data_IF_392807929235
#
_entry.id   IF_392807929235
#
_cell.length_a   1.000
_cell.length_b   1.000
_cell.length_c   1.000
_cell.angle_alpha   90.00
_cell.angle_beta   90.00
_cell.angle_gamma   90.00
#
_symmetry.space_group_name_H-M   'P 1'
#
loop_
_entity.id
_entity.type
_entity.pdbx_description
1 polymer ?
#
# COMPACT_ATOMS: atom_id res chain seq x y z
N UNK A 1 6.39 -1.45 -49.06
CA UNK A 1 5.48 -1.98 -48.12
C UNK A 1 6.55 -3.15 -46.98
N UNK A 2 7.91 -2.59 -46.76
CA UNK A 2 9.01 -3.28 -46.10
C UNK A 2 9.57 -3.14 -44.67
N UNK A 3 8.37 -2.54 -44.38
CA UNK A 3 8.93 -2.20 -42.84
C UNK A 3 8.13 -2.99 -41.89
N UNK A 4 7.13 -3.21 -41.77
CA UNK A 4 6.15 -4.64 -40.95
C UNK A 4 6.70 -5.84 -40.70
N UNK A 5 7.30 -6.45 -41.71
CA UNK A 5 8.31 -8.12 -41.09
C UNK A 5 9.54 -7.39 -40.51
N UNK A 6 10.39 -6.36 -40.53
CA UNK A 6 11.54 -6.48 -39.91
C UNK A 6 11.17 -6.09 -38.56
N UNK A 7 10.80 -5.25 -37.91
CA UNK A 7 10.06 -4.67 -36.52
C UNK A 7 9.23 -5.61 -35.52
N UNK A 8 8.76 -6.62 -36.54
CA UNK A 8 8.13 -7.30 -35.80
C UNK A 8 8.84 -8.60 -35.47
N UNK A 9 9.62 -8.99 -36.24
CA UNK A 9 11.18 -10.04 -35.40
C UNK A 9 12.13 -9.20 -34.53
N UNK A 10 12.26 -8.08 -34.66
CA UNK A 10 12.98 -7.32 -33.79
C UNK A 10 12.40 -7.59 -32.41
N UNK A 11 10.67 -6.91 -32.57
CA UNK A 11 10.38 -7.00 -30.78
C UNK A 11 9.71 -8.55 -30.45
N UNK A 12 9.51 -9.07 -31.36
CA UNK A 12 9.97 -10.81 -30.44
C UNK A 12 11.23 -11.21 -30.56
N UNK A 13 12.22 -10.44 -30.60
CA UNK A 13 13.71 -10.88 -29.98
C UNK A 13 13.68 -10.51 -28.51
N UNK A 14 13.56 -8.86 -27.86
CA UNK A 14 13.60 -8.20 -27.16
C UNK A 14 12.49 -8.69 -26.39
N UNK A 15 10.84 -9.48 -26.63
CA UNK A 15 10.65 -10.43 -25.34
C UNK A 15 10.63 -11.43 -24.69
N UNK A 16 11.41 -12.14 -25.90
CA UNK A 16 11.67 -13.32 -25.40
C UNK A 16 13.12 -13.38 -24.73
N UNK A 17 14.05 -11.97 -25.25
CA UNK A 17 15.21 -11.95 -24.22
C UNK A 17 15.33 -11.61 -22.65
N UNK A 18 14.10 -10.91 -22.38
CA UNK A 18 13.58 -10.39 -21.31
C UNK A 18 12.79 -11.93 -20.49
N UNK A 19 12.08 -12.35 -21.33
CA UNK A 19 12.11 -13.80 -20.76
C UNK A 19 13.28 -14.80 -19.90
N UNK A 20 13.93 -14.65 -20.85
CA UNK A 20 15.58 -15.51 -20.74
C UNK A 20 15.97 -14.81 -19.42
N UNK A 21 16.37 -13.88 -18.87
CA UNK A 21 16.80 -13.12 -18.40
C UNK A 21 15.86 -13.03 -17.39
N UNK A 22 14.63 -13.12 -16.69
CA UNK A 22 13.98 -13.22 -15.91
C UNK A 22 13.82 -14.82 -15.70
N UNK A 23 14.26 -15.46 -16.31
CA UNK A 23 14.23 -17.06 -15.86
C UNK A 23 15.63 -17.18 -14.69
N UNK A 24 16.88 -16.48 -15.34
CA UNK A 24 18.02 -16.48 -14.78
C UNK A 24 17.49 -15.60 -13.53
N UNK A 25 17.68 -14.70 -14.05
CA UNK A 25 16.73 -14.09 -12.12
C UNK A 25 16.20 -14.89 -10.98
N UNK A 26 14.87 -15.71 -11.78
CA UNK A 26 14.26 -16.49 -10.68
C UNK A 26 15.30 -17.50 -9.95
N UNK A 27 16.31 -18.49 -11.08
CA UNK A 27 17.45 -18.85 -10.77
C UNK A 27 18.35 -18.41 -10.18
N UNK A 28 18.67 -17.43 -9.53
CA UNK A 28 19.88 -16.69 -8.98
C UNK A 28 18.97 -16.65 -7.72
N UNK A 29 17.70 -15.87 -7.67
CA UNK A 29 17.34 -15.78 -6.78
C UNK A 29 16.61 -16.84 -5.46
N UNK A 30 16.34 -17.79 -6.54
CA UNK A 30 15.93 -18.96 -6.20
C UNK A 30 14.21 -18.53 -5.05
N UNK A 31 13.40 -17.64 -6.16
CA UNK A 31 12.33 -16.90 -5.54
C UNK A 31 11.70 -16.06 -7.33
N UNK A 32 10.71 -15.63 -6.78
CA UNK A 32 9.94 -15.15 -7.79
C UNK A 32 8.96 -16.16 -9.24
N UNK A 33 9.50 -17.26 -8.93
CA UNK A 33 9.15 -18.46 -10.23
C UNK A 33 7.39 -17.95 -10.54
N UNK A 34 6.36 -16.91 -9.95
CA UNK A 34 5.36 -16.84 -10.17
C UNK A 34 5.31 -15.87 -11.12
N UNK A 35 6.21 -15.13 -10.79
CA UNK A 35 6.42 -13.69 -12.07
C UNK A 35 6.34 -14.31 -13.47
N UNK A 36 5.95 -12.69 -14.11
CA UNK A 36 5.74 -12.91 -15.64
C UNK A 36 6.49 -11.98 -16.61
N UNK A 37 7.07 -11.96 -17.22
CA UNK A 37 7.38 -10.57 -17.83
C UNK A 37 6.85 -10.09 -19.40
N UNK A 38 6.37 -8.74 -19.14
CA UNK A 38 5.79 -8.22 -20.19
C UNK A 38 6.23 -7.42 -21.44
N UNK A 39 6.95 -7.28 -22.22
CA UNK A 39 7.26 -6.36 -23.13
C UNK A 39 5.99 -5.38 -23.62
N UNK A 40 5.92 -4.39 -23.29
CA UNK A 40 5.15 -3.69 -24.11
C UNK A 40 5.44 -1.93 -24.62
N UNK A 41 6.53 -2.06 -25.40
CA UNK A 41 6.93 -0.30 -25.54
C UNK A 41 6.30 0.10 -25.57
N UNK A 42 6.22 1.82 -25.13
CA UNK A 42 5.23 2.61 -24.73
C UNK A 42 6.38 4.10 -24.41
N UNK A 43 6.95 4.91 -26.08
CA UNK A 43 7.41 5.68 -25.88
C UNK A 43 6.97 7.15 -25.21
N UNK A 44 5.50 7.11 -24.92
CA UNK A 44 4.72 8.27 -23.85
C UNK A 44 4.64 7.83 -22.82
N UNK A 45 5.34 6.56 -22.02
CA UNK A 45 5.01 6.52 -20.88
C UNK A 45 6.27 7.53 -20.10
N UNK A 46 5.69 7.96 -19.08
CA UNK A 46 6.23 8.25 -18.32
C UNK A 46 7.08 7.38 -17.46
N UNK A 47 6.45 5.84 -17.14
CA UNK A 47 7.22 5.06 -16.62
C UNK A 47 7.97 4.32 -17.76
N UNK A 48 9.33 3.68 -16.99
CA UNK A 48 9.98 2.78 -18.09
C UNK A 48 9.70 1.24 -17.66
N UNK A 49 9.10 1.28 -16.75
CA UNK A 49 8.42 -0.31 -16.03
C UNK A 49 6.82 -0.02 -14.99
N UNK A 50 6.56 -1.13 -14.81
CA UNK A 50 5.97 -1.43 -13.29
C UNK A 50 5.52 -2.64 -12.96
N UNK A 51 5.25 -3.28 -11.72
CA UNK A 51 4.65 -4.55 -11.55
C UNK A 51 3.31 -4.34 -10.81
N UNK A 52 2.65 -5.28 -11.13
CA UNK A 52 0.84 -5.81 -11.34
C UNK A 52 0.71 -6.91 -11.13
N UNK A 53 0.40 -7.19 -9.95
CA UNK A 53 0.50 -8.83 -9.32
C UNK A 53 1.76 -9.42 -9.34
N UNK A 54 1.62 -10.27 -10.28
CA UNK A 54 2.72 -11.15 -10.88
C UNK A 54 3.41 -10.81 -12.05
N UNK A 55 3.17 -9.55 -13.14
CA UNK A 55 3.44 -9.55 -13.96
C UNK A 55 4.68 -8.01 -14.13
N UNK A 56 5.57 -8.55 -14.01
CA UNK A 56 6.59 -6.90 -14.67
C UNK A 56 6.57 -6.70 -15.87
N UNK A 57 5.42 -5.52 -16.11
CA UNK A 57 5.38 -4.41 -17.29
C UNK A 57 6.61 -3.49 -17.33
N UNK A 58 7.08 -4.14 -19.07
CA UNK A 58 8.22 -3.10 -19.04
C UNK A 58 8.28 -2.20 -20.46
N UNK A 59 8.00 -1.46 -20.23
CA UNK A 59 7.51 0.39 -21.54
C UNK A 59 9.09 0.45 -22.36
N UNK A 60 10.46 0.13 -21.80
CA UNK A 60 11.29 0.54 -22.58
C UNK A 60 11.91 -0.23 -23.92
N UNK A 61 11.72 0.57 -25.53
CA UNK A 61 11.53 0.00 -26.08
C UNK A 61 12.97 -0.63 -26.81
N UNK A 62 14.28 0.32 -26.07
CA UNK A 62 15.35 -0.24 -26.08
C UNK A 62 15.82 -1.54 -25.01
N UNK A 63 16.92 -2.52 -25.98
CA UNK A 63 17.13 -3.70 -25.05
C UNK A 63 17.88 -3.70 -23.57
N UNK A 64 19.04 -2.89 -23.53
CA UNK A 64 19.47 -2.62 -22.80
C UNK A 64 18.65 -1.76 -21.13
N UNK A 65 18.04 -1.34 -21.96
CA UNK A 65 17.14 -0.21 -20.62
C UNK A 65 15.94 -0.96 -20.32
N UNK A 66 15.49 -1.59 -21.47
CA UNK A 66 14.15 -2.75 -21.08
C UNK A 66 15.05 -4.32 -19.71
N UNK A 67 16.02 -4.50 -19.85
CA UNK A 67 17.20 -5.15 -19.33
C UNK A 67 17.05 -4.95 -17.76
N UNK A 68 17.40 -3.59 -18.12
CA UNK A 68 17.86 -2.71 -16.38
C UNK A 68 16.70 -2.29 -15.57
N UNK A 69 15.45 -2.35 -16.64
CA UNK A 69 13.96 -2.25 -16.10
C UNK A 69 13.50 -3.29 -15.15
N UNK A 70 13.53 -4.53 -16.12
CA UNK A 70 13.66 -6.06 -15.76
C UNK A 70 14.05 -6.13 -14.31
N UNK A 71 15.55 -5.71 -14.36
CA UNK A 71 16.06 -6.12 -13.12
C UNK A 71 15.63 -5.38 -12.09
N UNK A 72 15.08 -4.04 -11.98
CA UNK A 72 14.74 -3.03 -11.39
C UNK A 72 13.29 -3.51 -10.56
N UNK A 73 12.05 -3.96 -11.90
CA UNK A 73 10.83 -4.27 -10.94
C UNK A 73 11.48 -5.96 -10.56
N UNK A 74 12.11 -6.68 -10.75
CA UNK A 74 12.06 -7.58 -10.34
C UNK A 74 12.68 -7.82 -8.79
N UNK A 75 13.17 -6.83 -8.42
CA UNK A 75 14.34 -6.87 -6.98
C UNK A 75 12.88 -6.05 -6.45
N UNK A 76 12.52 -5.10 -6.96
CA UNK A 76 11.44 -4.29 -6.03
C UNK A 76 9.98 -4.74 -5.64
N UNK A 77 9.62 -5.88 -6.52
CA UNK A 77 8.99 -7.07 -5.72
C UNK A 77 9.43 -7.73 -4.57
N UNK A 78 10.26 -8.69 -4.94
CA UNK A 78 11.05 -9.26 -4.11
C UNK A 78 11.29 -8.47 -3.02
N UNK A 79 11.67 -7.09 -2.86
CA UNK A 79 11.91 -6.51 -1.47
C UNK A 79 10.42 -5.96 -0.73
N UNK A 80 9.64 -5.77 -2.12
CA UNK A 80 7.79 -4.99 -1.25
C UNK A 80 7.35 -6.63 -1.11
N UNK A 81 7.17 -7.82 -1.31
CA UNK A 81 6.68 -8.55 -0.46
C UNK A 81 7.60 -9.10 0.99
N UNK A 82 8.38 -8.63 1.14
CA UNK A 82 8.99 -8.98 2.20
C UNK A 82 8.82 -7.61 3.24
N UNK A 83 8.54 -6.68 2.63
CA UNK A 83 8.26 -5.60 3.80
C UNK A 83 6.71 -5.61 4.22
N UNK A 84 6.13 -6.30 3.14
CA UNK A 84 4.25 -5.69 3.35
C UNK A 84 3.73 -6.84 4.33
N UNK A 85 4.34 -7.83 4.87
CA UNK A 85 4.06 -8.34 6.64
C UNK A 85 4.49 -7.22 7.61
N UNK A 86 5.27 -6.57 7.76
CA UNK A 86 5.89 -5.58 8.52
C UNK A 86 4.75 -4.43 8.61
N UNK A 87 4.23 -3.66 7.61
CA UNK A 87 3.30 -2.95 7.35
C UNK A 87 2.16 -3.75 7.30
N UNK A 88 1.33 -4.59 7.54
CA UNK A 88 0.34 -5.24 7.67
C UNK A 88 0.34 -5.52 9.32
N UNK A 89 1.27 -5.77 9.74
CA UNK A 89 1.36 -5.76 11.40
C UNK A 89 1.15 -4.83 12.10
N UNK A 90 1.95 -3.71 11.33
CA UNK A 90 1.62 -2.11 11.90
C UNK A 90 1.00 -1.33 12.00
N UNK A 91 0.11 -1.65 10.87
CA UNK A 91 -1.49 -1.05 10.77
C UNK A 91 -2.34 -1.89 11.88
N UNK A 92 -2.41 -3.30 11.86
CA UNK A 92 -3.14 -3.30 12.62
C UNK A 92 -2.67 -3.41 14.28
N UNK A 93 -2.14 -3.11 14.16
CA UNK A 93 -1.41 -2.30 15.91
C UNK A 93 -1.70 -1.03 15.97
N UNK A 94 -1.33 -0.34 15.17
CA UNK A 94 -2.33 1.18 14.69
C UNK A 94 -3.36 1.04 15.18
N UNK A 95 -4.72 -0.10 14.50
CA UNK A 95 -5.96 -0.13 14.74
C UNK A 95 -5.68 -0.67 15.89
N UNK A 96 -5.75 -1.16 16.80
CA UNK A 96 -5.97 -2.18 18.01
C UNK A 96 -5.71 -0.84 18.95
N UNK A 97 -4.70 -0.22 18.72
CA UNK A 97 -4.26 0.98 19.79
C UNK A 97 -5.61 1.90 19.90
N UNK A 98 -5.93 2.35 18.47
CA UNK A 98 -6.67 3.36 18.13
C UNK A 98 -8.28 3.23 18.90
N UNK A 99 -8.47 2.04 18.97
CA UNK A 99 -10.05 1.61 19.20
C UNK A 99 -9.48 1.33 20.94
N UNK A 100 -8.85 0.87 21.75
CA UNK A 100 -8.42 0.77 23.17
C UNK A 100 -8.38 2.21 23.15
N UNK A 101 -7.92 3.17 23.16
CA UNK A 101 -7.44 4.59 22.88
C UNK A 101 -9.17 5.31 22.90
N UNK A 102 -9.73 4.84 22.36
CA UNK A 102 -11.53 5.44 22.11
C UNK A 102 -12.10 4.98 23.21
N UNK A 103 -12.08 3.54 23.22
CA UNK A 103 -12.97 2.57 24.61
C UNK A 103 -12.93 3.29 25.78
N UNK A 104 -11.19 3.67 26.27
CA UNK A 104 -11.61 4.29 27.71
C UNK A 104 -11.30 6.01 26.88
N UNK A 105 -11.58 6.26 26.38
CA UNK A 105 -11.82 7.93 26.03
C UNK A 105 -13.20 8.04 26.64
N UNK A 106 -14.05 6.85 26.18
CA UNK A 106 -15.75 7.09 26.29
C UNK A 106 -15.86 6.59 27.50
N UNK A 107 -15.47 5.75 28.28
CA UNK A 107 -15.66 5.57 29.79
C UNK A 107 -15.33 6.37 30.96
N UNK A 108 -14.38 7.23 30.54
CA UNK A 108 -14.07 8.18 30.62
C UNK A 108 -14.93 9.73 30.77
N UNK A 109 -15.40 9.13 29.58
CA UNK A 109 -16.08 11.17 29.59
C UNK A 109 -17.68 10.79 30.04
N UNK A 110 -18.02 9.29 30.35
CA UNK A 110 -19.43 8.87 30.58
C UNK A 110 -19.16 8.87 31.80
N UNK A 111 -18.69 8.87 32.49
CA UNK A 111 -18.53 8.80 34.23
C UNK A 111 -18.01 10.27 34.86
N UNK A 112 -17.19 11.34 33.78
CA UNK A 112 -17.27 12.68 34.15
C UNK A 112 -18.71 13.09 33.61
N UNK A 113 -18.72 12.50 32.85
CA UNK A 113 -20.79 13.48 32.31
C UNK A 113 -21.85 13.36 33.49
N UNK A 114 -21.83 11.37 34.30
CA UNK A 114 -22.12 11.40 35.46
C UNK A 114 -21.88 12.07 36.46
N UNK A 115 -21.21 12.36 36.68
CA UNK A 115 -20.39 13.69 37.51
C UNK A 115 -20.78 14.72 37.78
N UNK A 116 -20.72 15.24 36.67
CA UNK A 116 -21.08 17.00 36.58
C UNK A 116 -22.32 16.78 36.30
N UNK A 117 -23.39 15.66 36.03
CA UNK A 117 -24.95 16.22 35.64
C UNK A 117 -25.40 16.18 37.44
N UNK A 118 -25.08 15.94 38.39
CA UNK A 118 -25.45 15.01 39.85
C UNK A 118 -24.84 16.43 40.46
N UNK A 119 -23.91 16.94 40.41
CA UNK A 119 -23.03 18.17 40.61
C UNK A 119 -24.46 19.56 40.24
N UNK A 120 -24.66 19.41 39.04
CA UNK A 120 -25.76 20.27 38.41
C UNK A 120 -26.60 20.29 39.02
N UNK A 121 -27.34 19.08 39.31
CA UNK A 121 -28.61 18.98 39.79
C UNK A 121 -29.00 19.21 41.51
N UNK A 122 -27.59 18.85 42.30
CA UNK A 122 -27.25 19.76 43.40
C UNK A 122 -27.73 21.04 43.22
N UNK A 123 -26.38 21.73 42.65
CA UNK A 123 -26.77 23.09 42.62
C UNK A 123 -28.15 23.26 42.46
N UNK A 124 -28.83 22.97 41.44
CA UNK A 124 -30.48 23.55 40.97
C UNK A 124 -31.03 23.92 42.40
N UNK A 125 -30.80 22.46 42.60
CA UNK A 125 -31.90 21.94 43.98
C UNK A 125 -31.61 23.42 45.73
N UNK A 126 -30.13 23.62 45.51
CA UNK A 126 -29.69 24.39 46.48
C UNK A 126 -30.56 25.78 45.96
N UNK A 127 -29.96 26.14 44.63
CA UNK A 127 -30.54 27.42 44.64
C UNK A 127 -32.41 27.69 44.41
N UNK A 128 -32.67 26.32 44.40
CA UNK A 128 -33.95 26.89 44.39
C UNK A 128 -34.83 26.86 46.08
N UNK A 129 -34.27 26.23 46.64
CA UNK A 129 -34.55 26.01 48.00
C UNK A 129 -33.83 27.00 48.84
N UNK A 130 -32.69 27.79 48.64
CA UNK A 130 -32.49 29.74 49.15
C UNK A 130 -33.50 30.56 48.39
N UNK A 131 -34.41 30.26 47.23
CA UNK A 131 -35.14 31.09 46.91
C UNK A 131 -36.88 31.25 47.34
N UNK A 132 -37.28 29.73 47.79
CA UNK A 132 -38.12 29.92 49.00
C UNK A 132 -38.20 30.11 50.74
N UNK A 133 -36.60 30.54 50.79
CA UNK A 133 -36.28 31.01 52.09
C UNK A 133 -36.02 32.08 52.75
N UNK A 134 -36.72 32.63 51.37
CA UNK A 134 -36.52 34.33 51.52
C UNK A 134 -37.90 34.77 51.79
N UNK A 135 -38.06 35.64 52.84
CA UNK A 135 -39.78 35.63 53.75
C UNK A 135 -40.24 36.83 52.30
#
# INVERSE_FOLDING_TARGET
>A
MRGKSGRKRECEDIADFLRRELTRLKQIFGRGYELEVIWAPNENSDLSGEVKGTRLYIYEPDREQALQTLVHEFLDYLISRIIEPYKDVTNKLISLINEYAYQRKEQTIESLTKIVLKTLVILRNDLSNKRRAKP
#
